data_IF_547932006494
#
_entry.id   IF_547932006494
#
_cell.length_a   1.000
_cell.length_b   1.000
_cell.length_c   1.000
_cell.angle_alpha   90.00
_cell.angle_beta   90.00
_cell.angle_gamma   90.00
#
_symmetry.space_group_name_H-M   'P 1'
#
loop_
_entity.id
_entity.type
_entity.pdbx_description
1 polymer ?
#
# COMPACT_ATOMS: atom_id res chain seq x y z
N UNK A 1 -12.99 -1.08 -24.16
CA UNK A 1 -13.55 -1.15 -23.22
C UNK A 1 -14.22 -2.61 -22.30
N UNK A 2 -13.74 -2.47 -21.44
CA UNK A 2 -13.63 -4.00 -20.10
C UNK A 2 -15.46 -4.29 -20.24
N UNK A 3 -15.39 -5.38 -20.44
CA UNK A 3 -17.20 -5.81 -20.52
C UNK A 3 -17.54 -6.78 -19.11
N UNK A 4 -18.25 -7.29 -18.67
CA UNK A 4 -18.80 -7.80 -17.59
C UNK A 4 -19.22 -9.68 -18.43
N UNK A 5 -18.51 -9.96 -17.90
CA UNK A 5 -18.23 -11.59 -17.76
C UNK A 5 -19.77 -12.55 -17.43
N UNK A 6 -20.13 -12.25 -16.29
CA UNK A 6 -21.27 -12.78 -15.04
C UNK A 6 -22.50 -11.44 -15.32
N UNK A 7 -23.47 -11.51 -15.46
CA UNK A 7 -24.87 -10.71 -14.59
C UNK A 7 -24.48 -11.01 -13.37
N UNK A 8 -24.45 -9.23 -12.97
CA UNK A 8 -24.52 -9.08 -11.11
C UNK A 8 -26.06 -8.68 -11.09
N UNK A 9 -26.70 -9.09 -9.80
CA UNK A 9 -27.60 -8.82 -8.94
C UNK A 9 -27.81 -7.78 -8.60
N UNK A 10 -27.09 -6.50 -7.99
CA UNK A 10 -26.85 -5.86 -6.62
C UNK A 10 -28.70 -5.81 -5.70
N UNK A 11 -29.56 -5.39 -6.34
CA UNK A 11 -30.74 -5.70 -5.66
C UNK A 11 -31.89 -5.58 -6.26
N UNK A 12 -33.23 -5.37 -5.88
CA UNK A 12 -34.24 -5.59 -6.90
C UNK A 12 -34.28 -4.88 -8.19
N UNK A 13 -33.29 -3.68 -8.38
CA UNK A 13 -33.72 -2.78 -9.33
C UNK A 13 -32.32 -2.57 -10.34
N UNK A 14 -31.23 -2.75 -9.47
CA UNK A 14 -29.74 -2.60 -9.62
C UNK A 14 -29.42 -3.96 -9.99
N UNK A 15 -29.06 -3.86 -11.56
CA UNK A 15 -28.21 -4.91 -12.26
C UNK A 15 -26.98 -4.25 -13.11
N UNK A 16 -26.04 -5.56 -13.37
CA UNK A 16 -25.21 -5.27 -14.70
C UNK A 16 -25.28 -6.54 -15.46
N UNK A 17 -25.60 -6.68 -16.83
CA UNK A 17 -25.83 -7.50 -17.72
C UNK A 17 -24.19 -7.96 -17.92
N UNK A 18 -24.43 -9.16 -18.58
CA UNK A 18 -23.23 -9.71 -19.40
C UNK A 18 -23.15 -8.66 -20.66
N UNK A 19 -21.92 -7.91 -20.83
CA UNK A 19 -21.49 -7.20 -22.18
C UNK A 19 -21.87 -5.99 -21.90
N UNK A 20 -22.04 -5.71 -20.85
CA UNK A 20 -22.21 -4.01 -19.98
C UNK A 20 -20.89 -3.89 -19.72
N UNK A 21 -20.73 -2.24 -19.93
CA UNK A 21 -19.07 -1.89 -19.57
C UNK A 21 -19.02 -2.09 -18.13
N UNK A 22 -17.80 -2.57 -17.65
CA UNK A 22 -17.41 -2.46 -15.85
C UNK A 22 -17.68 -1.71 -15.09
N UNK A 23 -17.76 0.08 -15.54
CA UNK A 23 -17.94 1.00 -15.26
C UNK A 23 -19.10 0.96 -14.46
N UNK A 24 -20.21 0.06 -15.32
CA UNK A 24 -21.40 0.28 -14.20
C UNK A 24 -21.55 0.13 -13.02
N UNK A 25 -20.88 -1.10 -12.80
CA UNK A 25 -20.24 -1.29 -11.51
C UNK A 25 -19.83 -0.39 -10.89
N UNK A 26 -18.96 0.51 -10.92
CA UNK A 26 -18.28 1.16 -10.56
C UNK A 26 -20.05 2.05 -10.10
N UNK A 27 -20.22 2.87 -11.49
CA UNK A 27 -21.34 4.01 -11.00
C UNK A 27 -22.40 3.59 -9.77
N UNK A 28 -22.98 2.52 -10.13
CA UNK A 28 -24.17 1.85 -9.30
C UNK A 28 -23.32 1.87 -7.30
N UNK A 29 -22.27 1.55 -7.52
CA UNK A 29 -21.34 1.22 -6.23
C UNK A 29 -21.22 2.73 -5.43
N UNK A 30 -21.07 3.52 -6.33
CA UNK A 30 -20.97 5.27 -5.97
C UNK A 30 -22.48 5.77 -5.70
N UNK A 31 -23.75 5.39 -6.44
CA UNK A 31 -24.68 6.03 -6.21
C UNK A 31 -25.27 5.32 -5.23
N UNK A 32 -24.98 4.03 -4.74
CA UNK A 32 -25.53 3.11 -3.93
C UNK A 32 -24.94 2.93 -2.67
N UNK A 33 -24.37 3.60 -1.69
CA UNK A 33 -23.80 3.36 -0.54
C UNK A 33 -24.03 1.65 0.21
N UNK A 34 -24.87 1.54 0.11
CA UNK A 34 -25.16 0.37 0.98
C UNK A 34 -24.78 -0.64 -0.06
N UNK A 35 -24.77 -0.91 -1.35
CA UNK A 35 -24.16 -2.06 -2.29
C UNK A 35 -22.68 -2.04 -2.81
N UNK A 36 -22.48 -0.90 -1.92
CA UNK A 36 -20.38 -0.62 -2.51
C UNK A 36 -19.02 -1.73 -2.29
N UNK A 37 -19.69 -2.57 -0.98
CA UNK A 37 -19.16 -3.11 -0.98
C UNK A 37 -19.15 -4.81 -1.82
N UNK A 38 -20.41 -4.91 -2.26
CA UNK A 38 -20.45 -5.99 -3.14
C UNK A 38 -20.10 -5.88 -4.63
N UNK A 39 -20.02 -4.45 -4.68
CA UNK A 39 -20.06 -3.73 -6.24
C UNK A 39 -18.52 -4.01 -6.07
N UNK A 40 -17.30 -3.82 -5.72
CA UNK A 40 -15.76 -3.58 -5.07
C UNK A 40 -15.47 -4.98 -5.66
N UNK A 41 -15.86 -5.96 -4.99
CA UNK A 41 -15.95 -7.39 -5.05
C UNK A 41 -16.23 -7.64 -6.72
N UNK A 42 -17.77 -7.56 -7.09
CA UNK A 42 -17.29 -7.94 -8.67
C UNK A 42 -16.83 -7.14 -9.35
N UNK A 43 -15.98 -5.50 -9.19
CA UNK A 43 -15.25 -4.66 -9.91
C UNK A 43 -13.61 -6.34 -10.11
N UNK A 44 -13.69 -6.41 -8.66
CA UNK A 44 -11.95 -7.00 -8.48
C UNK A 44 -12.16 -8.00 -9.17
N UNK A 45 -13.22 -8.78 -8.85
CA UNK A 45 -13.66 -10.43 -10.04
C UNK A 45 -13.39 -9.92 -11.75
N UNK A 46 -13.99 -8.95 -12.22
CA UNK A 46 -13.96 -8.87 -13.42
C UNK A 46 -12.70 -7.85 -13.86
N UNK A 47 -11.44 -7.39 -13.45
CA UNK A 47 -10.40 -7.07 -13.40
C UNK A 47 -9.22 -8.24 -13.09
N UNK A 48 -9.97 -9.06 -12.47
CA UNK A 48 -8.42 -10.36 -12.46
C UNK A 48 -9.19 -11.16 -13.25
N UNK A 49 -10.32 -11.35 -13.89
CA UNK A 49 -10.63 -11.90 -15.13
C UNK A 49 -10.20 -11.19 -16.65
N UNK A 50 -10.66 -9.86 -16.65
CA UNK A 50 -10.01 -9.41 -17.89
C UNK A 50 -7.99 -9.59 -18.17
N UNK A 51 -7.97 -9.46 -16.92
CA UNK A 51 -5.79 -9.13 -16.87
C UNK A 51 -5.87 -10.70 -17.43
N UNK A 52 -6.22 -11.57 -16.43
CA UNK A 52 -5.91 -13.23 -17.19
C UNK A 52 -6.10 -13.82 -18.28
N UNK A 53 -7.07 -12.76 -18.78
CA UNK A 53 -7.02 -13.10 -19.84
C UNK A 53 -6.42 -12.56 -21.03
N UNK A 54 -5.27 -11.72 -21.11
CA UNK A 54 -4.33 -11.01 -21.51
C UNK A 54 -4.59 -9.70 -22.05
N UNK A 55 -6.05 -8.81 -21.60
CA UNK A 55 -6.80 -7.69 -22.15
C UNK A 55 -5.45 -6.77 -21.76
N UNK A 56 -5.50 -6.60 -20.24
CA UNK A 56 -3.99 -5.92 -19.81
C UNK A 56 -3.44 -6.23 -18.97
N UNK A 57 -2.41 -5.73 -18.38
CA UNK A 57 -1.58 -5.76 -17.09
C UNK A 57 -2.22 -5.14 -16.13
N UNK A 58 -2.38 -6.16 -14.58
CA UNK A 58 -2.89 -5.63 -13.34
C UNK A 58 -1.65 -5.17 -12.24
N UNK A 59 -1.47 -4.38 -11.87
CA UNK A 59 -1.37 -4.02 -10.71
C UNK A 59 -2.17 -3.98 -9.38
N UNK A 60 -1.90 -4.49 -8.58
CA UNK A 60 -2.69 -4.36 -6.81
C UNK A 60 -1.66 -3.92 -6.06
N UNK A 61 -2.02 -2.96 -5.69
CA UNK A 61 -0.74 -2.44 -4.55
C UNK A 61 -1.46 -2.08 -2.91
N UNK A 62 -0.84 -2.78 -1.89
CA UNK A 62 -1.73 -2.54 -0.93
C UNK A 62 -0.97 -2.04 0.23
N UNK A 63 -0.94 -1.17 0.47
CA UNK A 63 -0.50 -0.17 1.86
C UNK A 63 -0.64 -0.64 3.15
N UNK A 64 -0.25 -0.65 4.18
CA UNK A 64 -0.29 -1.87 5.42
C UNK A 64 -0.80 -2.93 5.49
N UNK A 65 -0.70 -3.74 4.69
CA UNK A 65 -1.25 -5.51 4.14
C UNK A 65 -1.12 -5.87 5.36
N UNK A 66 -0.52 -5.77 6.93
CA UNK A 66 -0.22 -6.45 7.87
C UNK A 66 -1.39 -5.98 8.86
N UNK A 67 -2.16 -4.72 8.50
CA UNK A 67 -3.16 -4.63 9.12
C UNK A 67 -4.57 -5.51 9.44
N UNK A 68 -4.65 -5.82 10.45
CA UNK A 68 -5.74 -6.68 11.48
C UNK A 68 -7.19 -5.65 11.10
N UNK A 69 -6.95 -4.80 10.34
CA UNK A 69 -8.72 -4.32 9.96
C UNK A 69 -8.14 -3.90 8.51
N UNK A 70 -7.23 -4.64 7.61
CA UNK A 70 -6.93 -4.67 5.96
C UNK A 70 -6.51 -6.46 5.81
N UNK A 71 -6.86 -7.11 6.76
CA UNK A 71 -7.49 -8.40 6.22
C UNK A 71 -8.90 -7.90 5.97
N UNK A 72 -9.06 -7.65 4.46
CA UNK A 72 -10.40 -6.44 3.79
C UNK A 72 -10.87 -7.62 4.28
N UNK A 73 -12.19 -8.03 5.02
CA UNK A 73 -13.03 -9.16 5.15
C UNK A 73 -13.52 -9.44 3.45
N UNK A 74 -13.69 -8.14 2.74
CA UNK A 74 -13.87 -8.07 1.85
C UNK A 74 -13.05 -8.31 0.08
N UNK A 75 -11.67 -7.87 0.10
CA UNK A 75 -10.52 -7.94 -1.09
C UNK A 75 -10.11 -9.58 -0.39
N UNK A 76 -9.54 -10.13 0.58
CA UNK A 76 -10.13 -11.26 1.21
C UNK A 76 -11.52 -12.08 1.01
N UNK A 77 -12.23 -12.15 1.17
CA UNK A 77 -13.40 -13.20 0.55
C UNK A 77 -13.21 -13.14 -0.81
N UNK A 78 -13.17 -11.70 -1.76
CA UNK A 78 -13.27 -11.14 -3.00
C UNK A 78 -11.96 -12.13 -3.89
N UNK A 79 -11.07 -12.15 -3.43
CA UNK A 79 -9.69 -12.50 -3.86
C UNK A 79 -9.54 -14.16 -3.46
N UNK A 80 -10.18 -14.76 -2.00
CA UNK A 80 -10.41 -15.77 -1.51
C UNK A 80 -11.70 -16.88 -1.84
N UNK A 81 -12.50 -15.97 -2.51
CA UNK A 81 -13.77 -16.65 -3.17
C UNK A 81 -13.85 -16.85 -4.63
N UNK A 82 -12.53 -16.12 -5.24
CA UNK A 82 -11.74 -16.64 -6.97
C UNK A 82 -10.92 -17.69 -6.65
N UNK A 83 -10.32 -18.18 -5.25
CA UNK A 83 -9.82 -18.82 -5.39
C UNK A 83 -9.52 -20.27 -4.69
N UNK A 84 -9.63 -21.57 -4.79
CA UNK A 84 -9.63 -22.37 -4.39
C UNK A 84 -8.81 -22.76 -2.90
N UNK A 85 -9.08 -22.12 -1.59
CA UNK A 85 -8.25 -22.20 -0.23
C UNK A 85 -7.69 -22.02 -0.25
N UNK A 86 -6.82 -22.13 -1.42
CA UNK A 86 -5.05 -22.17 -1.26
C UNK A 86 -4.14 -21.09 -1.67
N UNK A 87 -4.76 -20.13 -2.33
CA UNK A 87 -3.94 -19.11 -3.33
C UNK A 87 -4.33 -17.75 -2.64
N UNK A 88 -3.35 -17.28 -1.74
CA UNK A 88 -3.18 -16.16 -1.60
C UNK A 88 -3.63 -14.71 -2.10
N UNK A 89 -3.28 -13.98 -1.29
CA UNK A 89 -4.00 -11.98 -1.78
C UNK A 89 -3.79 -12.16 -3.73
N UNK A 90 -3.29 -12.80 -3.74
CA UNK A 90 -2.79 -12.72 -5.63
C UNK A 90 -3.30 -13.95 -6.43
N UNK A 91 -3.95 -14.95 -5.66
CA UNK A 91 -3.89 -16.37 -6.54
C UNK A 91 -5.34 -16.13 -7.71
N UNK A 92 -4.28 -16.76 -9.13
CA UNK A 92 -5.52 -16.31 -10.17
C UNK A 92 -4.79 -15.35 -11.18
N UNK A 93 -4.09 -14.34 -10.62
CA UNK A 93 -3.83 -13.63 -12.09
C UNK A 93 -2.34 -14.46 -12.83
N UNK A 94 -2.89 -14.40 -13.97
CA UNK A 94 -1.42 -14.69 -15.18
C UNK A 94 -0.37 -13.57 -15.39
N UNK A 95 -1.44 -12.11 -15.72
CA UNK A 95 -0.76 -10.87 -16.15
C UNK A 95 -0.79 -9.91 -15.27
N UNK A 96 -0.36 -10.21 -13.75
CA UNK A 96 -0.44 -9.62 -13.29
C UNK A 96 0.53 -9.57 -11.58
N UNK A 97 0.53 -8.07 -11.08
CA UNK A 97 1.74 -8.62 -10.07
C UNK A 97 0.80 -7.81 -8.88
N UNK A 98 1.26 -8.31 -7.76
CA UNK A 98 1.05 -7.72 -6.23
C UNK A 98 1.98 -7.04 -5.86
N UNK A 99 1.73 -5.84 -5.04
CA UNK A 99 3.13 -5.03 -4.03
C UNK A 99 2.37 -4.58 -2.86
N UNK A 100 2.80 -5.99 -2.07
CA UNK A 100 2.25 -5.51 -0.57
C UNK A 100 2.95 -4.51 0.05
N UNK A 101 3.14 -3.74 1.13
CA UNK A 101 4.15 -2.87 2.22
C UNK A 101 3.80 -3.21 3.45
N UNK A 102 4.19 -3.64 3.86
CA UNK A 102 4.02 -4.00 5.62
C UNK A 102 4.47 -2.75 6.49
N UNK A 103 3.47 -2.50 7.52
CA UNK A 103 4.07 -0.88 8.87
C UNK A 103 3.69 -2.08 9.88
N UNK A 104 5.19 -1.52 10.49
CA UNK A 104 5.54 -1.94 12.12
C UNK A 104 4.07 -1.57 13.15
N UNK A 105 3.72 -0.29 12.27
CA UNK A 105 2.62 0.45 12.95
C UNK A 105 1.31 -0.01 13.55
N UNK A 106 1.18 -0.97 12.76
CA UNK A 106 -0.13 -2.09 13.08
C UNK A 106 0.09 -3.18 14.02
N UNK A 107 1.45 -2.88 14.40
CA UNK A 107 1.44 -4.16 15.58
C UNK A 107 2.02 -3.10 16.71
N UNK A 108 2.82 -2.50 16.68
CA UNK A 108 3.48 -1.47 17.78
C UNK A 108 2.24 -1.09 18.34
N UNK A 109 2.02 -0.75 20.05
CA UNK A 109 1.80 -0.08 21.31
C UNK A 109 2.86 0.63 21.55
N UNK A 110 1.91 1.86 21.07
CA UNK A 110 2.32 3.30 21.55
C UNK A 110 3.21 3.55 22.84
N UNK A 111 2.29 2.94 23.90
CA UNK A 111 2.91 2.95 25.07
C UNK A 111 3.75 1.74 25.92
N UNK A 112 3.96 0.62 24.81
CA UNK A 112 5.49 -0.36 24.69
C UNK A 112 6.55 0.67 24.28
N UNK A 113 7.53 0.36 25.44
CA UNK A 113 8.76 1.66 25.56
C UNK A 113 10.05 -0.03 25.83
N UNK A 114 9.54 -1.12 25.93
CA UNK A 114 10.54 -2.24 25.98
C UNK A 114 10.62 -3.16 24.97
N UNK A 115 9.76 -3.61 24.30
CA UNK A 115 9.57 -4.17 23.30
C UNK A 115 10.30 -3.82 21.91
N UNK A 116 11.04 -5.12 21.71
CA UNK A 116 12.09 -4.83 20.55
C UNK A 116 10.96 -4.42 19.40
N UNK A 117 11.17 -3.43 18.25
CA UNK A 117 10.23 -3.61 17.32
C UNK A 117 10.21 -4.73 16.32
N UNK A 118 9.33 -5.12 15.88
CA UNK A 118 8.88 -6.16 15.16
C UNK A 118 9.26 -5.33 13.47
N UNK A 119 10.16 -6.07 12.91
CA UNK A 119 9.97 -5.48 11.40
C UNK A 119 10.67 -6.51 10.33
N UNK A 120 10.48 -7.48 10.48
CA UNK A 120 10.68 -8.62 9.53
C UNK A 120 8.80 -9.03 8.93
N UNK A 121 8.87 -9.55 7.35
CA UNK A 121 7.66 -10.35 7.25
C UNK A 121 6.84 -11.18 7.89
N UNK A 122 7.49 -11.95 8.67
CA UNK A 122 6.97 -13.19 9.50
C UNK A 122 6.43 -12.69 10.56
N UNK A 123 7.46 -11.37 11.46
CA UNK A 123 6.86 -11.04 12.69
C UNK A 123 5.67 -10.10 12.27
N UNK A 124 5.74 -9.26 11.34
CA UNK A 124 4.49 -8.46 11.32
C UNK A 124 3.15 -8.75 10.24
N UNK A 125 3.80 -10.03 9.93
CA UNK A 125 2.05 -10.86 9.48
C UNK A 125 1.55 -11.69 10.23
N UNK A 126 2.66 -12.35 11.10
CA UNK A 126 2.22 -13.07 12.31
C UNK A 126 1.88 -14.37 11.79
N UNK A 127 0.17 -14.93 12.64
CA UNK A 127 -0.73 -16.26 12.09
C UNK A 127 -1.15 -16.20 11.11
N UNK A 128 -0.82 -14.66 10.12
CA UNK A 128 -1.48 -14.61 8.61
C UNK A 128 -0.80 -14.54 7.42
N UNK A 129 0.88 -15.09 7.64
CA UNK A 129 2.15 -14.74 6.47
C UNK A 129 1.60 -16.14 5.67
N UNK A 130 0.80 -17.61 6.13
CA UNK A 130 0.59 -18.15 4.85
C UNK A 130 -0.51 -17.57 3.96
N UNK A 131 -1.29 -16.68 4.62
CA UNK A 131 -2.00 -15.92 3.18
C UNK A 131 -1.01 -15.23 2.21
N UNK A 132 0.23 -14.44 2.19
CA UNK A 132 0.83 -14.15 1.13
C UNK A 132 1.83 -14.95 0.93
N UNK A 133 2.05 -16.35 1.20
CA UNK A 133 3.27 -17.42 0.40
C UNK A 133 2.57 -17.56 -0.56
N UNK A 134 3.25 -17.82 -1.61
CA UNK A 134 4.99 -17.56 -1.60
C UNK A 134 4.84 -16.04 -2.11
N UNK A 135 5.91 -15.30 -1.40
CA UNK A 135 6.01 -13.80 -1.70
C UNK A 135 7.88 -14.03 -1.90
N UNK A 136 7.70 -12.40 -2.50
CA UNK A 136 9.13 -12.24 -3.15
C UNK A 136 9.17 -11.21 -1.72
N UNK A 137 10.57 -11.11 -0.83
CA UNK A 137 10.92 -9.83 0.45
C UNK A 137 11.52 -8.85 -0.57
N UNK A 138 11.33 -7.76 -0.14
CA UNK A 138 12.20 -6.18 -0.48
C UNK A 138 12.49 -5.79 0.65
N UNK A 139 13.72 -5.66 1.35
CA UNK A 139 13.96 -4.72 2.42
C UNK A 139 14.10 -3.35 1.70
N UNK A 140 13.75 -2.52 2.88
CA UNK A 140 14.13 -1.50 2.64
C UNK A 140 14.91 -0.83 3.81
N UNK A 141 15.83 -0.45 3.46
CA UNK A 141 16.75 0.05 4.20
C UNK A 141 16.85 1.64 4.25
N UNK A 142 17.40 1.90 5.54
CA UNK A 142 17.43 3.55 5.75
C UNK A 142 18.12 4.08 5.04
N UNK A 143 18.19 5.30 4.91
CA UNK A 143 19.35 6.35 4.18
C UNK A 143 20.57 6.05 3.95
N UNK A 144 21.37 5.97 3.07
CA UNK A 144 22.95 5.65 2.51
C UNK A 144 22.98 7.64 3.04
N UNK A 145 24.56 7.58 3.37
CA UNK A 145 25.19 8.63 3.19
C UNK A 145 24.61 9.71 1.94
N UNK A 146 24.77 9.21 0.55
CA UNK A 146 24.95 9.66 -0.45
C UNK A 146 23.23 10.18 -0.47
N UNK A 147 22.68 9.33 -0.21
CA UNK A 147 21.03 9.69 -0.85
C UNK A 147 20.53 10.85 0.51
N UNK A 148 21.23 10.72 1.71
CA UNK A 148 20.75 11.45 2.31
C UNK A 148 21.72 13.25 2.00
N UNK A 149 22.63 13.18 1.31
CA UNK A 149 23.75 14.02 0.55
C UNK A 149 22.71 14.58 -0.33
N UNK A 150 22.07 13.92 -1.28
CA UNK A 150 21.19 14.44 -1.91
C UNK A 150 20.07 14.95 -1.75
N UNK A 151 19.34 14.27 -0.77
CA UNK A 151 18.41 15.18 0.01
C UNK A 151 18.51 16.00 0.71
N UNK A 152 19.41 16.76 1.00
CA UNK A 152 19.84 17.82 1.76
C UNK A 152 20.34 18.68 0.79
N UNK A 153 20.63 18.29 -0.17
CA UNK A 153 20.77 19.57 -1.26
C UNK A 153 19.11 19.99 -2.00
N UNK A 154 18.45 18.68 -2.55
CA UNK A 154 17.16 18.99 -2.19
C UNK A 154 16.51 19.89 -1.73
N UNK A 155 16.53 19.85 -0.34
CA UNK A 155 15.89 20.96 0.10
C UNK A 155 16.16 22.11 0.54
N UNK A 156 17.55 22.19 0.35
CA UNK A 156 18.22 23.82 0.46
C UNK A 156 17.52 24.29 -0.64
N UNK A 157 17.85 23.73 -1.93
CA UNK A 157 17.43 24.35 -3.34
C UNK A 157 15.56 24.88 -2.94
N UNK A 158 14.94 24.23 -2.43
CA UNK A 158 13.26 24.00 -2.31
C UNK A 158 13.24 25.28 -1.35
N UNK A 159 14.16 25.59 -0.37
CA UNK A 159 14.29 26.54 0.93
C UNK A 159 13.31 26.12 2.18
N UNK A 160 13.31 24.53 2.09
CA UNK A 160 12.50 23.80 3.12
C UNK A 160 13.05 23.98 4.50
N UNK A 161 14.36 24.20 4.53
CA UNK A 161 15.38 24.69 5.85
C UNK A 161 15.55 26.18 6.31
N UNK A 162 14.22 26.62 6.69
CA UNK A 162 13.67 28.15 6.12
C UNK A 162 14.03 29.23 7.24
N UNK A 163 14.33 28.56 8.70
CA UNK A 163 14.58 29.06 10.12
C UNK A 163 15.66 29.90 9.61
N UNK A 164 15.89 31.55 10.60
CA UNK A 164 16.60 32.56 10.15
C UNK A 164 17.85 32.00 10.34
N UNK A 165 18.41 31.12 11.36
CA UNK A 165 19.19 30.39 12.10
C UNK A 165 19.81 29.11 11.18
N UNK A 166 18.61 28.37 10.81
CA UNK A 166 19.06 27.37 9.42
C UNK A 166 19.11 27.71 8.25
N UNK A 167 19.07 29.31 7.91
CA UNK A 167 19.79 29.63 6.91
C UNK A 167 21.00 29.92 6.31
N UNK A 168 21.30 30.89 7.94
CA UNK A 168 23.10 30.99 8.23
C UNK A 168 23.85 29.70 8.59
N UNK A 169 23.12 28.35 8.90
CA UNK A 169 23.96 27.55 9.26
C UNK A 169 23.84 25.90 8.24
N UNK A 170 23.12 26.17 7.41
CA UNK A 170 22.70 25.08 6.39
C UNK A 170 23.47 24.92 5.48
N UNK A 171 24.34 25.58 5.15
CA UNK A 171 25.57 25.52 4.22
C UNK A 171 26.63 25.31 4.44
N UNK A 172 27.09 24.47 6.30
CA UNK A 172 27.74 24.32 6.98
C UNK A 172 28.28 22.46 6.36
N UNK A 173 29.26 22.21 6.80
CA UNK A 173 29.40 20.82 6.68
C UNK A 173 28.99 20.26 8.06
N UNK A 174 28.62 21.26 8.99
CA UNK A 174 28.22 20.52 10.62
C UNK A 174 27.07 20.47 10.29
N UNK A 175 26.11 21.27 10.11
CA UNK A 175 24.35 21.14 9.98
C UNK A 175 24.14 19.78 9.27
N UNK A 176 24.87 19.44 8.09
CA UNK A 176 24.30 18.46 7.45
C UNK A 176 24.93 17.01 8.11
N UNK A 177 25.94 16.97 8.71
CA UNK A 177 26.58 15.70 10.19
C UNK A 177 25.50 15.98 11.39
N UNK A 178 24.97 16.97 11.53
CA UNK A 178 24.06 17.04 12.46
C UNK A 178 23.03 16.15 12.57
N UNK A 179 22.13 16.57 11.38
CA UNK A 179 21.02 16.05 10.98
C UNK A 179 20.97 14.67 10.39
N UNK A 180 22.62 14.32 9.65
CA UNK A 180 22.93 12.55 9.46
C UNK A 180 23.25 11.72 10.83
N UNK A 181 23.43 12.69 11.55
CA UNK A 181 23.67 12.10 13.11
C UNK A 181 22.16 11.87 13.91
N UNK A 182 21.44 12.92 14.32
CA UNK A 182 19.57 12.99 14.82
C UNK A 182 19.21 12.34 14.39
N UNK A 183 18.66 11.78 12.75
CA UNK A 183 17.55 10.83 11.92
C UNK A 183 18.07 9.84 12.29
N UNK A 184 19.68 9.55 11.96
CA UNK A 184 20.77 8.23 11.97
C UNK A 184 19.62 7.57 10.59
N UNK A 185 19.90 8.32 9.61
CA UNK A 185 19.15 7.48 8.00
C UNK A 185 17.80 7.47 7.92
N UNK A 186 16.87 7.45 8.89
CA UNK A 186 15.72 7.65 9.08
C UNK A 186 15.23 8.33 8.25
N UNK A 187 14.12 8.06 6.97
CA UNK A 187 13.56 9.36 6.12
C UNK A 187 12.62 9.81 6.98
N UNK A 188 12.03 9.41 8.16
CA UNK A 188 10.46 9.94 8.88
C UNK A 188 11.74 11.01 9.47
N UNK A 189 12.30 10.43 10.45
CA UNK A 189 13.10 11.37 11.50
C UNK A 189 13.34 12.93 11.41
N UNK A 190 14.22 12.25 9.68
CA UNK A 190 15.18 13.51 8.85
C UNK A 190 13.86 14.74 8.45
N UNK A 191 12.66 14.43 7.81
CA UNK A 191 11.79 15.25 7.46
C UNK A 191 11.09 15.97 8.65
N UNK A 192 10.77 15.00 9.29
CA UNK A 192 10.77 16.09 10.78
C UNK A 192 11.67 16.74 11.57
N UNK A 193 12.90 16.51 11.40
CA UNK A 193 13.73 17.26 12.04
C UNK A 193 14.00 18.57 10.97
N UNK A 194 14.04 18.36 9.73
CA UNK A 194 14.13 19.36 9.16
C UNK A 194 12.65 20.51 8.65
N UNK A 195 11.52 19.68 9.14
CA UNK A 195 10.34 20.90 9.46
C UNK A 195 10.66 21.54 10.34
N UNK A 196 11.00 21.48 10.99
CA UNK A 196 11.18 22.45 12.34
C UNK A 196 12.38 23.32 12.38
N UNK A 197 13.17 23.44 11.41
CA UNK A 197 14.59 23.59 11.12
C UNK A 197 14.21 25.04 9.52
#
# INVERSE_FOLDING_TARGET
ECKAQKHYKWSKVEETKVGEPITNIVDIGLAAPSLSCDCVGGLIRELTYHCSAGKFPLLVTIDHANSGAAQPMLLLHTMTALSDESQGYCGGMTNGACLLVADKREVSDARDHLTVPLETPLELFGEHVENIEPFIPIETSLYTADEMDTLYEYYLERNWIASQTGKFLRRTERAKKELRFLSAGSPYNYERLCAFI
#
